data_IF_572875887666
#
_entry.id   IF_572875887666
#
_cell.length_a   1.000
_cell.length_b   1.000
_cell.length_c   1.000
_cell.angle_alpha   90.00
_cell.angle_beta   90.00
_cell.angle_gamma   90.00
#
_symmetry.space_group_name_H-M   'P 1'
#
loop_
_entity.id
_entity.type
_entity.pdbx_description
1 polymer ?
#
# COMPACT_ATOMS: atom_id res chain seq x y z
N UNK A 1 -9.10 17.72 20.45
CA UNK A 1 -8.49 17.48 19.27
C UNK A 1 -7.89 17.98 19.09
N UNK A 2 -6.17 17.04 18.67
CA UNK A 2 -5.02 17.84 18.73
C UNK A 2 -5.14 18.57 16.93
N UNK A 3 -3.99 19.37 17.04
CA UNK A 3 -3.85 20.19 15.72
C UNK A 3 -3.20 19.53 14.27
N UNK A 4 -1.89 18.43 14.86
CA UNK A 4 -1.71 17.06 14.34
C UNK A 4 -2.48 16.69 13.72
N UNK A 5 -4.07 16.24 14.43
CA UNK A 5 -5.34 15.15 13.76
C UNK A 5 -5.99 16.03 13.23
N UNK A 6 -6.31 17.28 12.91
CA UNK A 6 -6.84 18.15 12.06
C UNK A 6 -5.97 18.31 10.97
N UNK A 7 -4.39 18.22 10.84
CA UNK A 7 -3.99 18.23 9.96
C UNK A 7 -3.98 17.20 9.21
N UNK A 8 -3.98 15.56 10.04
CA UNK A 8 -4.25 14.10 9.53
C UNK A 8 -5.37 13.70 8.74
N UNK A 9 -6.60 14.93 9.18
CA UNK A 9 -7.75 14.75 8.19
C UNK A 9 -7.74 15.30 6.87
N UNK A 10 -6.97 16.24 6.32
CA UNK A 10 -6.67 16.86 5.70
C UNK A 10 -5.94 16.02 4.59
N UNK A 11 -4.87 15.17 5.21
CA UNK A 11 -3.78 13.96 4.48
C UNK A 11 -4.83 12.69 3.64
N UNK A 12 -5.67 12.67 4.88
CA UNK A 12 -6.71 11.58 4.67
C UNK A 12 -7.70 11.94 3.43
N UNK A 13 -8.42 13.33 3.81
CA UNK A 13 -8.85 13.54 2.62
C UNK A 13 -8.08 13.81 0.85
N UNK A 14 -6.68 13.89 0.74
CA UNK A 14 -5.84 13.77 0.09
C UNK A 14 -6.01 12.76 -0.71
N UNK A 15 -5.72 11.71 0.11
CA UNK A 15 -5.30 10.39 0.61
C UNK A 15 -6.57 9.66 -0.07
N UNK A 16 -8.06 9.77 0.04
CA UNK A 16 -9.13 9.20 -0.47
C UNK A 16 -9.31 9.55 -1.88
N UNK A 17 -8.78 10.81 -1.74
CA UNK A 17 -9.10 11.77 -3.27
C UNK A 17 -8.14 10.81 -4.51
N UNK A 18 -7.21 11.06 -4.45
CA UNK A 18 -5.82 10.26 -4.93
C UNK A 18 -5.91 8.79 -5.07
N UNK A 19 -7.00 8.19 -3.94
CA UNK A 19 -7.04 6.69 -4.39
C UNK A 19 -8.47 6.54 -5.23
N UNK A 20 -9.58 7.51 -5.64
CA UNK A 20 -10.38 7.77 -6.67
C UNK A 20 -9.58 7.67 -8.07
N UNK A 21 -8.83 8.48 -7.88
CA UNK A 21 -7.78 9.29 -9.01
C UNK A 21 -7.24 7.84 -9.84
N UNK A 22 -6.26 7.37 -8.65
CA UNK A 22 -5.69 5.81 -8.83
C UNK A 22 -6.56 4.26 -9.21
N UNK A 23 -8.30 4.66 -9.22
CA UNK A 23 -8.83 3.45 -9.51
C UNK A 23 -9.56 3.89 -10.63
N UNK A 24 -9.57 4.93 -11.58
CA UNK A 24 -9.66 5.76 -12.47
C UNK A 24 -8.79 4.92 -13.47
N UNK A 25 -7.49 5.40 -13.30
CA UNK A 25 -6.51 5.35 -14.42
C UNK A 25 -6.48 4.06 -14.33
N UNK A 26 -6.86 2.74 -13.25
CA UNK A 26 -6.23 1.44 -13.28
C UNK A 26 -7.44 0.88 -14.01
N UNK A 27 -9.17 1.34 -14.14
CA UNK A 27 -9.80 1.13 -15.14
C UNK A 27 -9.36 1.25 -16.75
N UNK A 28 -9.18 2.53 -16.24
CA UNK A 28 -8.66 2.87 -18.18
C UNK A 28 -7.37 2.25 -18.43
N UNK A 29 -6.22 2.08 -18.02
CA UNK A 29 -5.02 0.57 -18.04
C UNK A 29 -5.72 -0.26 -18.28
N UNK A 30 -6.79 -0.95 -17.92
CA UNK A 30 -7.44 -2.65 -18.20
C UNK A 30 -7.88 -2.27 -19.53
N UNK A 31 -8.77 -1.07 -19.94
CA UNK A 31 -9.62 -0.67 -20.89
C UNK A 31 -8.53 -0.73 -22.30
N UNK A 32 -7.41 -0.36 -22.20
CA UNK A 32 -6.54 -0.84 -23.41
C UNK A 32 -6.01 -2.54 -23.22
N UNK A 33 -6.03 -2.89 -22.90
CA UNK A 33 -6.16 -4.30 -23.11
C UNK A 33 -7.25 -5.09 -23.78
N UNK A 34 -8.27 -4.50 -23.71
CA UNK A 34 -9.08 -4.63 -24.27
C UNK A 34 -9.40 -4.45 -25.78
N UNK A 35 -8.66 -2.81 -25.59
CA UNK A 35 -9.04 -1.63 -26.95
C UNK A 35 -7.92 -0.69 -27.15
N UNK A 36 -7.13 -1.67 -27.20
CA UNK A 36 -5.84 -1.18 -27.62
C UNK A 36 -5.59 0.76 -28.11
N UNK A 37 -6.20 0.73 -29.23
CA UNK A 37 -6.47 2.29 -30.09
C UNK A 37 -7.42 2.53 -29.34
N UNK A 38 -7.73 2.65 -28.16
CA UNK A 38 -8.76 3.72 -27.65
C UNK A 38 -7.44 5.16 -27.28
N UNK A 39 -8.65 6.18 -27.55
CA UNK A 39 -7.91 7.45 -27.31
C UNK A 39 -5.98 7.48 -27.59
N UNK A 40 -5.53 6.75 -27.93
CA UNK A 40 -4.32 6.57 -28.50
C UNK A 40 -3.82 7.78 -29.21
N UNK A 41 -4.26 8.42 -29.26
CA UNK A 41 -3.55 10.12 -30.11
C UNK A 41 -3.56 11.01 -28.97
N UNK A 42 -4.37 10.53 -27.79
CA UNK A 42 -4.72 11.91 -27.00
C UNK A 42 -3.93 11.40 -25.57
N UNK A 43 -4.27 10.18 -25.29
CA UNK A 43 -4.08 9.32 -23.78
C UNK A 43 -3.73 7.64 -24.20
N UNK A 44 -2.54 7.93 -23.90
CA UNK A 44 -2.11 6.64 -24.05
C UNK A 44 -1.60 5.49 -22.63
N UNK A 45 -1.88 4.12 -22.80
CA UNK A 45 -1.70 3.03 -21.75
C UNK A 45 -0.20 3.52 -21.06
N UNK A 46 0.66 3.89 -21.33
CA UNK A 46 1.61 4.03 -20.64
C UNK A 46 1.62 5.59 -19.61
N UNK A 47 0.94 6.22 -19.95
CA UNK A 47 0.94 7.85 -19.17
C UNK A 47 -0.82 7.15 -18.14
N UNK A 48 -1.82 6.58 -19.10
CA UNK A 48 -2.84 5.36 -17.68
C UNK A 48 -1.54 4.79 -16.89
N UNK A 49 -1.00 3.80 -16.86
CA UNK A 49 -0.31 3.35 -15.99
C UNK A 49 0.73 3.67 -14.80
N UNK A 50 1.11 4.91 -15.81
CA UNK A 50 2.23 5.80 -14.95
C UNK A 50 1.25 6.37 -13.63
N UNK A 51 0.11 7.45 -14.05
CA UNK A 51 -0.60 7.60 -13.33
C UNK A 51 -1.39 7.46 -12.03
N UNK A 52 -1.69 5.57 -12.59
CA UNK A 52 -2.45 4.64 -11.70
C UNK A 52 -1.49 4.08 -10.54
N UNK A 53 0.22 4.14 -10.86
CA UNK A 53 1.37 3.82 -10.10
C UNK A 53 1.68 4.78 -8.84
N UNK A 54 1.65 5.94 -9.70
CA UNK A 54 2.01 6.83 -8.90
C UNK A 54 1.05 7.22 -8.07
N UNK A 55 0.09 7.52 -8.25
CA UNK A 55 -0.99 7.47 -7.72
C UNK A 55 -1.35 6.48 -5.97
N UNK A 56 -1.18 5.30 -6.88
CA UNK A 56 -0.57 4.79 -5.21
C UNK A 56 0.14 4.70 -4.39
N UNK A 57 1.32 5.01 -4.88
CA UNK A 57 2.40 5.35 -4.00
C UNK A 57 2.21 6.41 -3.18
N UNK A 58 1.44 7.56 -4.26
CA UNK A 58 1.26 8.72 -2.98
C UNK A 58 0.59 8.32 -1.92
N UNK A 59 -0.86 8.44 -2.51
CA UNK A 59 -2.12 7.79 -1.52
C UNK A 59 -1.91 7.38 -0.67
N UNK A 60 -1.00 6.26 -0.56
CA UNK A 60 -0.60 5.33 0.38
C UNK A 60 0.49 5.92 1.59
N UNK A 61 1.61 7.19 0.73
CA UNK A 61 2.19 8.31 2.25
C UNK A 61 1.52 8.97 2.55
N UNK A 62 0.36 9.72 1.67
CA UNK A 62 -0.39 10.04 2.44
C UNK A 62 -1.49 9.99 3.35
N UNK A 63 -1.55 8.33 3.48
CA UNK A 63 -2.08 7.73 4.56
C UNK A 63 -1.45 7.77 5.55
N UNK A 64 0.09 6.96 4.93
CA UNK A 64 0.65 6.89 6.70
C UNK A 64 1.25 8.08 7.17
N UNK A 65 1.39 8.95 6.14
CA UNK A 65 1.90 10.12 7.28
C UNK A 65 0.64 10.72 8.00
N UNK A 66 -0.64 10.51 7.50
CA UNK A 66 -1.77 10.92 8.18
C UNK A 66 -2.20 10.04 9.42
N UNK A 67 -1.75 8.37 9.59
CA UNK A 67 -1.96 7.87 10.57
C UNK A 67 -0.81 8.30 11.25
N UNK A 68 0.14 8.40 11.24
CA UNK A 68 1.13 8.36 12.07
C UNK A 68 1.00 10.34 13.01
N UNK A 69 0.49 10.71 12.25
CA UNK A 69 0.24 12.49 12.65
C UNK A 69 -1.04 12.56 13.62
N UNK A 70 -2.17 11.36 13.30
CA UNK A 70 -3.28 11.09 14.24
C UNK A 70 -2.92 10.58 15.60
N UNK A 71 -2.03 9.30 15.65
CA UNK A 71 -1.72 8.78 16.80
C UNK A 71 -0.65 9.42 17.23
N UNK A 72 0.63 9.81 16.81
CA UNK A 72 1.67 10.42 17.58
C UNK A 72 1.17 10.99 18.76
N UNK A 73 0.55 12.39 18.96
CA UNK A 73 0.06 13.20 19.90
C UNK A 73 -1.06 12.32 21.03
N UNK A 74 -1.50 11.03 20.69
CA UNK A 74 -2.28 10.26 21.74
C UNK A 74 -1.13 9.55 22.41
N UNK A 75 -0.64 8.82 21.50
CA UNK A 75 0.44 7.98 22.40
C UNK A 75 1.52 8.84 23.01
N UNK A 76 1.90 10.06 22.76
CA UNK A 76 2.65 10.62 23.44
C UNK A 76 2.37 11.85 24.77
N UNK A 77 1.27 12.14 24.71
CA UNK A 77 0.13 12.97 25.10
C UNK A 77 0.62 14.42 24.94
N UNK A 78 1.50 14.67 23.62
CA UNK A 78 1.20 16.16 23.22
C UNK A 78 1.52 16.32 21.88
N UNK A 79 0.84 17.77 21.88
CA UNK A 79 1.28 18.24 20.17
C UNK A 79 2.67 17.77 19.47
N UNK A 80 2.05 17.59 18.06
CA UNK A 80 3.38 17.31 17.21
C UNK A 80 4.36 18.53 17.37
N UNK A 81 5.56 18.41 17.07
CA UNK A 81 6.24 19.34 17.42
C UNK A 81 6.57 19.87 15.81
N UNK A 82 6.76 21.05 15.61
CA UNK A 82 7.25 21.73 14.57
C UNK A 82 5.84 21.79 13.46
N UNK A 83 5.00 21.77 14.23
CA UNK A 83 3.81 21.93 13.44
C UNK A 83 3.19 22.75 12.32
N UNK A 84 3.78 24.06 12.02
CA UNK A 84 4.25 24.68 11.11
C UNK A 84 4.85 23.87 9.98
N UNK A 85 5.56 23.46 10.16
CA UNK A 85 6.33 22.95 8.72
C UNK A 85 5.75 21.50 8.59
N UNK A 86 5.12 20.79 9.37
CA UNK A 86 4.12 19.80 8.96
C UNK A 86 3.00 20.36 8.30
N UNK A 87 2.31 21.42 8.29
CA UNK A 87 1.44 22.13 7.66
C UNK A 87 1.95 22.75 6.28
N UNK A 88 3.12 23.14 5.88
CA UNK A 88 4.06 23.75 4.87
C UNK A 88 4.37 22.61 4.22
N UNK A 89 4.47 21.28 4.54
CA UNK A 89 4.70 20.35 4.05
C UNK A 89 3.44 19.72 3.05
N UNK A 90 2.78 19.65 3.98
CA UNK A 90 1.22 19.49 3.56
C UNK A 90 0.81 19.96 1.99
N UNK A 91 0.92 21.01 1.82
CA UNK A 91 0.92 21.99 1.22
C UNK A 91 1.54 21.55 -0.23
N UNK A 92 3.00 22.14 0.09
CA UNK A 92 4.00 21.88 -0.80
C UNK A 92 3.61 20.59 -1.42
N UNK A 93 3.43 19.13 -0.70
CA UNK A 93 3.39 18.32 -0.93
C UNK A 93 1.96 17.77 -1.89
N UNK A 94 1.23 18.51 -1.92
CA UNK A 94 -0.07 18.52 -2.62
C UNK A 94 0.53 19.32 -4.02
N UNK A 95 1.09 20.27 -4.04
CA UNK A 95 1.30 21.20 -5.20
C UNK A 95 1.95 19.93 -6.08
N UNK A 96 3.39 19.54 -5.19
CA UNK A 96 4.16 18.97 -6.07
C UNK A 96 3.45 17.97 -7.08
N UNK A 97 2.55 17.31 -6.46
CA UNK A 97 1.93 16.09 -7.15
C UNK A 97 0.99 16.02 -7.92
N UNK A 98 -0.11 17.93 -7.70
CA UNK A 98 -0.46 18.05 -8.88
C UNK A 98 0.50 18.79 -10.28
N UNK A 99 1.49 19.30 -9.75
CA UNK A 99 2.44 19.45 -10.62
C UNK A 99 3.17 18.37 -11.69
N UNK A 100 3.30 17.20 -10.92
CA UNK A 100 4.01 16.02 -11.42
C UNK A 100 2.87 15.30 -12.07
N UNK A 101 1.86 15.10 -11.91
CA UNK A 101 0.50 14.52 -12.15
C UNK A 101 0.09 15.56 -13.86
N UNK A 102 0.38 17.06 -13.82
CA UNK A 102 0.18 17.87 -14.78
C UNK A 102 0.94 17.21 -16.08
N UNK A 103 2.16 17.01 -15.48
CA UNK A 103 3.71 17.02 -16.59
C UNK A 103 3.20 15.08 -17.22
N UNK A 104 2.63 14.41 -16.49
CA UNK A 104 2.45 12.95 -16.72
C UNK A 104 1.00 13.10 -17.88
N UNK A 105 0.08 14.02 -17.54
CA UNK A 105 -0.85 14.26 -18.30
C UNK A 105 -1.05 15.28 -20.01
N UNK A 106 0.37 15.89 -19.60
CA UNK A 106 0.63 16.64 -21.08
C UNK A 106 1.28 16.46 -21.54
N UNK A 107 2.88 15.97 -20.68
CA UNK A 107 3.87 15.52 -21.65
C UNK A 107 4.47 14.31 -21.91
N UNK A 108 3.59 13.25 -23.04
CA UNK A 108 3.40 11.67 -23.72
C UNK A 108 4.74 11.32 -23.75
N UNK A 109 6.53 12.45 -23.37
CA UNK A 109 7.23 10.97 -23.44
C UNK A 109 8.68 12.03 -23.20
N UNK A 110 9.37 11.65 -22.22
CA UNK A 110 10.24 12.11 -21.73
C UNK A 110 11.52 11.22 -22.91
N UNK A 111 12.49 11.87 -23.57
CA UNK A 111 13.34 10.71 -24.00
C UNK A 111 14.55 10.09 -22.93
N UNK A 112 15.07 9.04 -22.92
CA UNK A 112 16.05 8.88 -21.97
C UNK A 112 17.58 9.54 -22.16
N UNK A 113 16.93 10.88 -21.38
CA UNK A 113 18.45 12.05 -21.52
C UNK A 113 18.04 12.88 -20.20
N UNK A 114 19.37 13.56 -19.75
CA UNK A 114 19.20 14.08 -18.53
C UNK A 114 17.98 15.08 -18.10
N UNK A 115 18.00 15.87 -19.24
CA UNK A 115 16.47 17.01 -19.22
C UNK A 115 15.59 15.81 -19.02
N UNK A 116 14.87 14.80 -19.42
CA UNK A 116 13.72 13.86 -19.24
C UNK A 116 14.14 13.58 -17.60
N UNK A 117 14.61 12.87 -17.32
CA UNK A 117 15.18 12.65 -16.87
C UNK A 117 15.19 13.62 -15.30
N UNK A 118 15.47 14.40 -15.11
CA UNK A 118 15.14 15.92 -14.04
C UNK A 118 13.92 16.90 -14.28
N UNK A 119 13.43 16.76 -15.52
CA UNK A 119 11.62 17.75 -15.54
C UNK A 119 10.95 17.03 -16.18
N UNK A 120 10.82 15.49 -16.77
CA UNK A 120 9.66 14.93 -17.33
C UNK A 120 9.46 13.05 -16.56
N UNK A 121 10.34 12.43 -16.35
CA UNK A 121 10.30 11.12 -16.07
C UNK A 121 11.92 10.50 -16.12
N UNK A 122 11.48 9.73 -14.85
CA UNK A 122 13.04 8.90 -14.33
C UNK A 122 13.19 7.47 -15.62
N UNK A 123 11.70 7.30 -16.42
CA UNK A 123 11.45 6.44 -17.01
C UNK A 123 11.60 4.83 -16.22
N UNK A 124 11.81 4.77 -14.36
CA UNK A 124 12.45 3.17 -13.97
C UNK A 124 10.56 3.60 -13.45
N UNK A 125 10.44 2.18 -13.47
CA UNK A 125 8.76 1.90 -12.69
C UNK A 125 8.95 1.84 -11.15
N UNK A 126 7.72 2.42 -10.68
CA UNK A 126 7.41 2.95 -9.04
C UNK A 126 8.40 4.19 -8.86
N UNK A 127 8.97 4.26 -10.02
CA UNK A 127 10.13 5.80 -9.25
C UNK A 127 10.03 6.41 -10.74
N UNK A 128 8.95 6.69 -11.63
CA UNK A 128 8.80 7.77 -12.41
C UNK A 128 8.98 9.57 -12.63
N UNK A 129 8.54 9.33 -11.00
CA UNK A 129 8.51 11.22 -10.85
C UNK A 129 9.66 12.03 -11.38
N UNK A 130 9.94 12.69 -12.14
CA UNK A 130 11.04 13.44 -12.11
C UNK A 130 12.17 13.83 -11.00
N UNK A 131 13.40 13.49 -11.03
CA UNK A 131 14.34 14.21 -10.28
C UNK A 131 13.91 15.23 -9.22
N UNK A 132 13.33 16.07 -9.89
CA UNK A 132 12.93 17.59 -8.40
C UNK A 132 11.90 17.03 -7.80
N UNK A 133 10.76 16.64 -8.30
CA UNK A 133 10.25 15.74 -7.27
C UNK A 133 10.41 14.57 -6.27
N UNK A 134 11.43 14.18 -6.58
CA UNK A 134 11.84 12.63 -5.79
C UNK A 134 12.80 13.55 -4.88
N UNK A 135 13.30 14.99 -5.32
CA UNK A 135 14.23 15.28 -3.86
C UNK A 135 12.97 15.95 -2.79
N UNK A 136 11.83 16.95 -3.79
CA UNK A 136 10.96 17.32 -2.90
C UNK A 136 10.04 15.97 -1.86
N UNK A 137 9.79 14.67 -2.09
CA UNK A 137 9.60 13.39 -1.58
C UNK A 137 10.69 13.43 -0.47
N UNK A 138 12.13 13.13 -0.24
CA UNK A 138 13.43 13.49 0.32
C UNK A 138 12.65 14.52 1.71
N UNK A 139 12.51 15.06 1.07
CA UNK A 139 12.39 16.59 1.75
C UNK A 139 10.71 16.39 3.11
N UNK A 140 10.03 15.72 2.29
CA UNK A 140 8.85 15.62 2.94
C UNK A 140 9.03 14.36 4.31
N UNK A 141 9.61 13.29 3.80
CA UNK A 141 10.12 12.69 4.62
C UNK A 141 11.56 13.09 5.72
N UNK A 142 12.31 13.81 5.61
CA UNK A 142 12.91 14.65 6.59
C UNK A 142 12.25 15.57 7.33
N UNK A 143 11.36 16.14 6.97
CA UNK A 143 10.03 16.93 8.01
C UNK A 143 9.80 16.13 8.83
N UNK A 144 9.19 14.78 8.17
CA UNK A 144 8.04 13.71 9.22
C UNK A 144 8.99 13.33 9.84
N UNK A 145 9.89 12.55 9.81
CA UNK A 145 10.92 12.48 10.84
C UNK A 145 11.44 13.34 11.89
N UNK A 146 11.50 14.33 11.60
CA UNK A 146 12.19 15.53 12.28
C UNK A 146 10.39 15.57 13.27
N UNK A 147 9.42 15.41 12.67
CA UNK A 147 8.24 15.96 13.62
C UNK A 147 8.36 14.68 14.38
N UNK A 148 8.20 13.07 14.63
CA UNK A 148 8.04 12.42 15.35
C UNK A 148 9.67 12.11 16.46
N UNK A 149 10.50 12.61 15.76
CA UNK A 149 11.93 12.31 16.35
C UNK A 149 11.77 13.80 17.85
N UNK A 150 11.69 14.43 17.11
CA UNK A 150 11.76 16.34 17.76
C UNK A 150 10.35 16.09 19.10
N UNK A 151 9.28 15.09 18.45
CA UNK A 151 8.58 14.72 19.52
C UNK A 151 8.37 13.96 20.91
N UNK A 152 8.97 12.74 20.21
CA UNK A 152 9.56 11.96 21.42
C UNK A 152 10.70 12.72 21.96
N UNK A 153 11.55 12.95 21.55
CA UNK A 153 12.62 13.90 22.55
C UNK A 153 12.04 14.78 23.93
N UNK A 154 10.88 15.97 22.80
CA UNK A 154 10.13 16.64 23.87
C UNK A 154 9.05 15.75 25.38
N UNK A 155 8.77 14.80 24.59
CA UNK A 155 7.30 14.05 25.27
C UNK A 155 8.85 13.54 26.18
N UNK A 156 9.93 13.09 26.31
CA UNK A 156 10.44 12.02 27.43
C UNK A 156 9.98 10.85 27.68
N UNK A 157 9.40 10.43 26.39
CA UNK A 157 8.30 9.09 26.65
C UNK A 157 8.73 8.11 24.98
N UNK A 158 9.43 7.04 25.20
CA UNK A 158 9.63 5.80 23.82
C UNK A 158 9.29 4.79 24.49
N UNK A 159 7.96 5.14 24.06
CA UNK A 159 7.32 3.24 24.02
C UNK A 159 8.13 2.13 22.80
N UNK A 160 7.77 0.96 23.04
CA UNK A 160 8.62 0.04 22.17
C UNK A 160 7.69 0.70 20.36
N UNK A 161 6.24 0.86 20.69
CA UNK A 161 6.28 1.26 18.81
C UNK A 161 6.99 2.63 18.61
N UNK A 162 7.29 3.36 19.75
CA UNK A 162 7.86 4.72 18.98
C UNK A 162 9.03 4.08 18.99
N UNK A 163 10.11 3.28 19.48
CA UNK A 163 11.33 2.90 19.40
C UNK A 163 11.56 2.25 17.81
N UNK A 164 10.34 1.53 17.21
CA UNK A 164 10.13 0.77 15.84
C UNK A 164 9.73 1.92 15.29
N UNK A 165 8.99 3.04 15.04
CA UNK A 165 8.78 3.90 14.09
C UNK A 165 10.42 4.92 13.79
N UNK A 166 10.79 5.44 15.08
CA UNK A 166 11.77 5.95 14.96
C UNK A 166 12.96 5.54 14.17
N UNK A 167 13.17 3.94 14.28
CA UNK A 167 14.19 3.62 13.84
C UNK A 167 13.74 3.43 12.15
N UNK A 168 12.48 3.03 11.81
CA UNK A 168 12.44 2.55 10.47
C UNK A 168 12.31 4.18 9.56
N UNK A 169 12.72 5.35 10.35
CA UNK A 169 12.35 6.49 9.75
C UNK A 169 13.76 6.80 9.25
N UNK A 170 14.96 6.02 9.56
CA UNK A 170 16.13 5.85 8.66
C UNK A 170 16.15 5.06 7.57
N UNK A 171 16.28 3.90 7.43
CA UNK A 171 16.10 3.16 5.79
C UNK A 171 15.32 3.51 4.84
N UNK A 172 13.89 4.49 6.13
CA UNK A 172 12.72 5.15 4.65
C UNK A 172 13.11 5.82 4.12
N UNK A 173 14.26 6.85 4.64
CA UNK A 173 14.87 8.51 4.11
C UNK A 173 16.11 7.46 2.96
N UNK A 174 16.68 6.94 3.43
CA UNK A 174 18.44 6.55 3.33
C UNK A 174 18.54 5.91 1.93
N UNK A 175 17.10 4.51 2.10
CA UNK A 175 16.86 3.72 0.81
C UNK A 175 16.34 4.88 -0.13
N UNK A 176 15.64 5.70 -0.10
CA UNK A 176 15.25 6.58 -1.52
C UNK A 176 16.04 7.58 -2.15
N UNK A 177 17.89 7.34 -1.17
CA UNK A 177 18.67 8.03 -1.71
C UNK A 177 19.10 7.18 -2.81
N UNK A 178 19.07 6.22 -2.98
CA UNK A 178 19.31 5.22 -4.64
C UNK A 178 18.21 5.87 -5.61
N UNK A 179 17.05 6.04 -5.45
CA UNK A 179 16.50 6.78 -6.92
C UNK A 179 17.81 7.57 -7.95
N UNK A 180 18.33 8.50 -7.01
CA UNK A 180 19.41 9.40 -7.82
C UNK A 180 20.55 9.07 -8.45
N UNK A 181 20.79 7.87 -8.08
CA UNK A 181 22.12 7.63 -8.90
C UNK A 181 21.63 7.29 -10.59
N UNK A 182 22.76 7.42 -11.35
CA UNK A 182 22.25 7.08 -12.77
C UNK A 182 23.19 6.08 -13.22
N UNK A 183 22.95 4.58 -13.84
CA UNK A 183 23.87 3.51 -13.66
C UNK A 183 23.89 3.49 -15.46
N UNK A 184 24.75 3.46 -16.12
CA UNK A 184 25.00 2.90 -17.44
C UNK A 184 24.35 1.54 -17.76
N UNK A 185 24.79 0.65 -16.75
CA UNK A 185 24.72 -0.80 -17.18
C UNK A 185 23.63 -1.30 -16.84
N UNK A 186 22.38 -2.04 -17.55
CA UNK A 186 20.96 -2.20 -17.29
C UNK A 186 20.78 -3.43 -15.86
N UNK A 187 21.89 -4.31 -15.68
CA UNK A 187 22.19 -5.18 -14.83
C UNK A 187 22.28 -4.48 -13.43
N UNK A 188 23.31 -3.66 -13.54
CA UNK A 188 23.72 -3.19 -12.44
C UNK A 188 22.65 -1.81 -11.88
N UNK A 189 21.84 -1.26 -13.21
CA UNK A 189 21.02 -0.40 -12.49
C UNK A 189 19.34 -1.33 -11.75
N UNK A 190 18.98 -2.21 -12.55
CA UNK A 190 18.31 -3.01 -12.07
C UNK A 190 18.49 -3.84 -10.43
N UNK A 191 19.76 -3.89 -10.26
CA UNK A 191 20.05 -4.33 -8.96
C UNK A 191 19.62 -3.15 -8.03
N UNK A 192 20.05 -1.78 -7.99
CA UNK A 192 20.00 -0.58 -7.24
C UNK A 192 18.36 -0.21 -7.42
N UNK A 193 17.67 -0.43 -8.40
CA UNK A 193 16.53 -0.12 -8.52
C UNK A 193 15.44 -0.95 -7.79
N UNK A 194 15.83 -2.10 -8.07
CA UNK A 194 15.22 -3.54 -6.96
C UNK A 194 15.43 -3.54 -5.54
N UNK A 195 16.80 -2.80 -5.09
CA UNK A 195 17.12 -2.67 -3.64
C UNK A 195 16.10 -1.57 -3.31
N UNK A 196 16.01 -0.02 -3.65
CA UNK A 196 15.34 0.77 -3.89
C UNK A 196 13.90 0.05 -3.08
N UNK A 197 12.98 -0.10 -4.23
CA UNK A 197 11.84 -0.49 -4.43
C UNK A 197 11.31 -1.71 -3.45
N UNK A 198 11.80 -2.91 -3.56
CA UNK A 198 11.71 -3.74 -2.10
C UNK A 198 11.96 -3.26 -0.62
N UNK A 199 13.28 -2.63 -0.52
CA UNK A 199 13.61 -2.21 0.91
C UNK A 199 12.34 -1.03 1.22
N UNK A 200 11.76 -0.31 0.43
CA UNK A 200 11.02 0.47 0.45
C UNK A 200 9.53 0.21 0.72
N UNK A 201 8.88 -0.46 0.13
CA UNK A 201 7.85 -1.46 0.13
C UNK A 201 7.53 -2.30 0.67
N UNK A 202 8.67 -3.78 0.33
CA UNK A 202 8.52 -4.66 1.45
C UNK A 202 9.43 -5.27 2.94
N UNK A 203 9.61 -3.37 3.33
CA UNK A 203 10.51 -3.25 4.35
C UNK A 203 10.19 -2.06 5.24
N UNK A 204 10.48 -0.68 5.13
CA UNK A 204 10.15 0.65 5.74
C UNK A 204 8.43 0.27 6.02
N UNK A 205 8.08 0.10 4.61
CA UNK A 205 6.22 0.53 4.61
C UNK A 205 5.75 -0.40 5.05
N UNK A 206 6.07 -1.60 5.79
CA UNK A 206 5.61 -2.89 6.19
C UNK A 206 5.89 -2.83 7.69
N UNK A 207 7.09 -2.12 8.37
CA UNK A 207 7.55 -1.53 9.71
C UNK A 207 6.59 -0.82 10.28
N UNK A 208 6.01 0.16 8.86
CA UNK A 208 5.30 1.69 9.37
C UNK A 208 4.34 1.41 9.71
N UNK A 209 3.45 0.40 8.30
CA UNK A 209 2.55 -0.14 8.76
C UNK A 209 2.07 -0.43 9.79
N UNK A 210 2.68 -2.01 10.38
CA UNK A 210 2.74 -2.58 11.72
C UNK A 210 2.70 -1.81 12.82
N UNK A 211 3.25 -0.73 12.67
CA UNK A 211 2.90 0.48 13.81
C UNK A 211 1.95 0.75 13.93
N UNK A 212 1.44 1.20 12.90
CA UNK A 212 -0.18 1.77 12.79
C UNK A 212 -0.95 0.70 13.48
N UNK A 213 -0.94 -0.83 12.75
CA UNK A 213 -1.88 -1.37 13.10
C UNK A 213 -1.80 -2.04 14.72
N UNK A 214 -0.44 -1.76 15.51
CA UNK A 214 -0.11 -1.94 16.91
C UNK A 214 -1.39 -0.91 17.50
N UNK A 215 -1.18 0.07 16.68
CA UNK A 215 -1.70 1.20 17.92
C UNK A 215 -3.60 1.40 17.10
N UNK A 216 -3.72 0.82 16.06
CA UNK A 216 -5.28 0.70 15.62
C UNK A 216 -5.75 -0.40 16.73
N UNK A 217 -4.69 -1.59 16.74
CA UNK A 217 -5.55 -2.69 17.93
C UNK A 217 -5.81 -2.12 18.85
N UNK A 218 -4.50 -1.98 19.88
CA UNK A 218 -5.47 -0.91 21.13
C UNK A 218 -6.60 -0.67 20.78
N UNK A 219 -6.54 0.70 20.01
CA UNK A 219 -7.85 1.28 19.97
C UNK A 219 -9.51 0.69 19.84
N UNK A 220 -8.80 -0.55 19.12
CA UNK A 220 -10.39 -1.09 18.54
C UNK A 220 -10.56 -2.18 19.43
N UNK A 221 -9.59 -3.18 19.44
CA UNK A 221 -9.70 -4.23 20.38
C UNK A 221 -9.54 -4.44 21.72
N UNK A 222 -8.98 -3.17 22.12
CA UNK A 222 -8.60 -3.43 23.67
C UNK A 222 -7.30 -3.75 23.76
N UNK A 223 -6.63 -4.03 22.55
CA UNK A 223 -5.10 -5.30 22.93
C UNK A 223 -4.32 -4.43 23.61
N UNK A 224 -3.69 -5.60 24.43
CA UNK A 224 -2.78 -5.14 25.49
C UNK A 224 -1.22 -4.69 24.72
N UNK A 225 -0.81 -3.84 25.35
CA UNK A 225 0.66 -3.22 24.76
C UNK A 225 1.56 -4.15 24.00
N UNK A 226 1.62 -4.66 25.60
CA UNK A 226 2.61 -5.93 25.71
C UNK A 226 2.60 -6.74 24.41
N UNK A 227 1.58 -7.35 23.74
CA UNK A 227 1.26 -8.51 22.77
C UNK A 227 1.81 -7.55 21.47
N UNK A 228 1.07 -6.41 21.05
CA UNK A 228 1.62 -5.84 19.77
C UNK A 228 2.81 -5.33 19.96
N UNK A 229 3.75 -4.46 20.67
CA UNK A 229 5.16 -4.58 20.97
C UNK A 229 5.70 -5.85 20.69
N UNK A 230 5.48 -6.67 21.20
CA UNK A 230 5.87 -8.59 20.90
C UNK A 230 5.93 -8.60 19.16
N UNK A 231 5.02 -8.42 18.53
CA UNK A 231 4.75 -8.79 17.85
C UNK A 231 5.47 -7.78 16.24
N UNK A 232 5.26 -6.03 17.18
CA UNK A 232 6.67 -5.57 16.72
C UNK A 232 8.30 -5.89 16.07
N UNK A 233 8.53 -5.91 17.09
CA UNK A 233 9.72 -6.72 17.93
C UNK A 233 10.13 -8.01 16.60
N UNK A 234 9.17 -9.01 16.55
CA UNK A 234 9.29 -9.88 15.66
C UNK A 234 9.09 -9.53 14.15
N UNK A 235 8.21 -8.85 13.95
CA UNK A 235 8.27 -7.55 12.37
C UNK A 235 9.99 -7.19 12.37
N UNK A 236 10.13 -6.31 13.18
CA UNK A 236 11.74 -5.83 12.96
C UNK A 236 12.62 -6.64 12.78
N UNK A 237 12.64 -8.20 13.04
CA UNK A 237 13.41 -8.93 13.00
C UNK A 237 13.07 -10.13 11.31
N UNK A 238 12.45 -9.94 11.17
CA UNK A 238 11.76 -10.58 9.83
C UNK A 238 11.40 -9.95 8.73
N UNK A 239 11.34 -8.72 8.66
CA UNK A 239 11.15 -7.29 7.65
C UNK A 239 12.21 -7.07 7.72
N UNK A 240 12.58 -6.15 8.18
CA UNK A 240 13.90 -5.53 8.17
C UNK A 240 15.21 -6.42 7.82
N UNK A 241 15.39 -7.83 8.57
CA UNK A 241 16.52 -8.45 8.70
C UNK A 241 16.13 -9.13 7.40
N UNK A 242 15.39 -9.57 7.27
CA UNK A 242 14.50 -10.69 5.83
C UNK A 242 14.28 -10.11 4.65
N UNK A 243 14.12 -8.98 4.99
CA UNK A 243 13.82 -8.01 3.76
C UNK A 243 15.45 -7.47 3.07
N UNK A 244 16.09 -7.30 3.78
CA UNK A 244 17.30 -7.70 3.20
C UNK A 244 18.15 -8.54 2.44
N UNK A 245 17.85 -9.50 3.01
CA UNK A 245 18.01 -10.94 2.58
C UNK A 245 17.58 -11.40 1.56
N UNK A 246 15.70 -10.55 1.72
CA UNK A 246 14.80 -11.21 0.43
C UNK A 246 14.82 -10.96 -0.55
N UNK A 247 15.83 -9.28 -0.49
CA UNK A 247 15.58 -8.89 -1.78
C UNK A 247 15.95 -9.48 -2.84
N UNK A 248 16.87 -10.68 -2.78
CA UNK A 248 17.17 -11.59 -3.72
C UNK A 248 16.13 -12.56 -4.60
N UNK A 249 14.93 -11.89 -4.45
CA UNK A 249 13.98 -12.85 -4.77
C UNK A 249 13.22 -11.83 -6.11
N UNK A 250 14.12 -10.67 -6.44
CA UNK A 250 13.62 -9.50 -7.53
C UNK A 250 14.89 -9.95 -8.69
N UNK A 251 15.16 -10.68 -8.26
CA UNK A 251 16.89 -11.02 -9.14
C UNK A 251 16.95 -11.52 -9.88
N UNK A 252 16.28 -12.28 -10.44
CA UNK A 252 15.22 -13.10 -11.74
C UNK A 252 15.75 -12.42 -12.86
N UNK A 253 16.35 -13.45 -13.24
CA UNK A 253 16.96 -12.83 -15.27
C UNK A 253 17.93 -11.64 -15.33
N UNK A 254 18.34 -11.00 -14.10
CA UNK A 254 19.31 -10.10 -14.53
C UNK A 254 20.77 -10.44 -14.55
N UNK A 255 20.91 -11.86 -14.36
CA UNK A 255 22.25 -12.43 -14.40
C UNK A 255 23.19 -12.29 -12.59
N UNK A 256 22.65 -12.43 -12.18
CA UNK A 256 22.24 -12.37 -10.74
C UNK A 256 22.82 -13.97 -10.18
N UNK A 257 23.97 -14.49 -9.08
CA UNK A 257 24.34 -15.56 -8.66
C UNK A 257 23.21 -16.64 -8.41
N UNK A 258 22.92 -17.38 -8.42
CA UNK A 258 21.59 -18.35 -8.22
C UNK A 258 21.74 -18.03 -6.69
N UNK A 259 22.57 -18.44 -5.83
CA UNK A 259 22.18 -18.64 -4.14
C UNK A 259 21.52 -17.13 -3.91
N UNK A 260 21.88 -16.28 -4.40
CA UNK A 260 21.02 -15.15 -4.31
C UNK A 260 19.33 -15.38 -4.22
N UNK A 261 18.94 -16.16 -5.65
CA UNK A 261 17.58 -16.21 -5.80
C UNK A 261 17.25 -17.28 -4.29
N UNK A 262 17.82 -18.05 -3.90
CA UNK A 262 17.49 -18.95 -3.16
C UNK A 262 17.25 -18.56 -1.87
N UNK A 263 18.10 -17.57 -1.06
CA UNK A 263 18.39 -17.05 0.07
C UNK A 263 17.04 -15.79 0.04
N UNK A 264 17.02 -15.02 -1.04
CA UNK A 264 15.57 -14.38 -1.26
C UNK A 264 14.71 -14.98 -1.13
N UNK A 265 13.81 -16.05 -1.59
CA UNK A 265 13.12 -16.62 -1.72
C UNK A 265 12.56 -17.61 -0.37
N UNK A 266 13.54 -17.37 0.50
CA UNK A 266 13.49 -18.43 1.66
C UNK A 266 13.12 -17.10 3.15
N UNK A 267 13.79 -16.39 2.31
CA UNK A 267 13.37 -15.19 4.19
C UNK A 267 12.60 -14.49 3.49
N UNK A 268 12.24 -14.35 2.19
CA UNK A 268 10.60 -13.55 1.60
C UNK A 268 9.74 -14.41 2.21
N UNK A 269 9.29 -15.55 2.40
CA UNK A 269 8.87 -16.26 3.00
C UNK A 269 7.99 -15.83 4.46
N UNK A 270 9.08 -15.79 5.32
CA UNK A 270 8.46 -15.28 6.39
C UNK A 270 8.26 -13.87 6.80
N UNK A 271 8.33 -12.93 6.31
CA UNK A 271 8.19 -11.18 5.43
C UNK A 271 6.10 -11.46 6.31
N UNK A 272 5.72 -12.05 5.35
CA UNK A 272 4.23 -11.84 6.18
C UNK A 272 3.82 -12.27 7.57
N UNK A 273 4.81 -13.15 8.27
CA UNK A 273 3.96 -13.56 9.26
C UNK A 273 3.89 -13.25 10.78
N UNK A 274 4.85 -11.69 10.35
CA UNK A 274 4.55 -11.11 12.30
C UNK A 274 3.33 -10.53 12.22
N UNK A 275 2.10 -10.17 10.67
CA UNK A 275 1.62 -9.12 10.75
C UNK A 275 0.08 -9.94 11.17
N UNK A 276 0.37 -10.99 10.56
CA UNK A 276 -0.70 -11.92 10.65
C UNK A 276 -0.73 -12.50 11.90
N UNK A 277 0.55 -12.76 12.53
CA UNK A 277 0.56 -13.28 13.87
C UNK A 277 0.00 -12.27 15.15
N UNK A 278 0.65 -11.23 14.81
CA UNK A 278 -0.07 -10.08 15.68
C UNK A 278 -1.64 -9.84 15.99
N UNK A 279 -2.37 -9.73 14.38
CA UNK A 279 -3.68 -9.98 14.03
C UNK A 279 -4.40 -11.09 14.75
N UNK A 280 -4.00 -12.26 14.71
CA UNK A 280 -4.59 -13.53 15.74
C UNK A 280 -4.27 -13.22 16.73
N UNK A 281 -3.29 -13.00 17.34
CA UNK A 281 -3.43 -13.11 18.83
C UNK A 281 -3.72 -11.75 19.84
N UNK A 282 -4.22 -10.91 18.89
CA UNK A 282 -4.54 -9.46 19.23
C UNK A 282 -6.74 -10.11 19.30
N UNK A 283 -6.55 -10.94 18.42
CA UNK A 283 -7.83 -12.09 18.43
C UNK A 283 -8.73 -12.44 19.35
N UNK A 284 -7.34 -13.56 19.63
CA UNK A 284 -7.48 -14.48 21.04
C UNK A 284 -7.71 -13.48 21.98
N UNK A 285 -6.69 -12.75 22.41
CA UNK A 285 -6.75 -11.84 23.34
C UNK A 285 -8.18 -10.90 24.02
N UNK A 286 -8.29 -10.27 22.98
CA UNK A 286 -10.22 -10.04 22.78
C UNK A 286 -11.28 -10.67 23.40
N UNK A 287 -10.76 -11.84 22.41
CA UNK A 287 -12.51 -12.80 23.07
C UNK A 287 -11.60 -13.72 24.21
N UNK A 288 -10.58 -13.79 24.90
CA UNK A 288 -10.14 -14.52 26.04
C UNK A 288 -10.85 -13.70 27.44
N UNK A 289 -10.30 -12.21 26.48
CA UNK A 289 -10.99 -11.45 27.83
C UNK A 289 -12.26 -10.65 27.70
N UNK A 290 -13.08 -11.17 26.86
CA UNK A 290 -14.36 -10.63 26.53
C UNK A 290 -14.55 -9.16 26.23
N UNK A 291 -13.44 -8.76 25.36
CA UNK A 291 -13.63 -7.33 25.16
C UNK A 291 -14.53 -7.28 23.55
N UNK A 292 -15.15 -6.09 23.47
CA UNK A 292 -16.45 -5.55 22.30
C UNK A 292 -15.60 -4.40 21.69
N UNK A 293 -15.07 -4.65 20.34
CA UNK A 293 -15.17 -3.35 19.81
C UNK A 293 -16.08 -2.57 19.86
N UNK A 294 -16.05 -1.31 19.70
CA UNK A 294 -16.98 -0.17 19.45
C UNK A 294 -16.55 0.78 18.14
N UNK A 295 -16.15 -0.15 17.29
CA UNK A 295 -15.92 0.43 15.86
C UNK A 295 -15.52 -0.79 15.18
N UNK A 296 -16.81 -1.26 14.56
CA UNK A 296 -17.17 -2.57 13.56
C UNK A 296 -16.01 -2.59 12.40
N UNK A 297 -16.55 -1.17 11.76
CA UNK A 297 -15.82 -1.13 10.36
C UNK A 297 -14.15 -1.39 10.88
N UNK A 298 -13.50 -0.37 11.35
CA UNK A 298 -11.89 -0.57 11.39
C UNK A 298 -11.86 -2.41 12.19
N UNK A 299 -12.32 -2.74 13.20
CA UNK A 299 -12.22 -4.33 13.34
C UNK A 299 -12.29 -5.24 12.24
N UNK A 300 -13.00 -5.00 11.11
CA UNK A 300 -12.92 -6.12 10.12
C UNK A 300 -12.19 -5.22 9.11
N UNK A 301 -11.98 -4.01 8.96
CA UNK A 301 -10.80 -3.69 7.74
C UNK A 301 -9.09 -4.07 8.40
N UNK A 302 -9.11 -4.27 9.62
CA UNK A 302 -7.80 -4.67 10.27
C UNK A 302 -7.38 -6.10 10.46
N UNK A 303 -8.89 -6.46 10.09
CA UNK A 303 -8.69 -8.26 10.49
C UNK A 303 -8.63 -8.70 8.85
N UNK A 304 -8.84 -7.84 7.97
CA UNK A 304 -9.05 -8.24 6.80
C UNK A 304 -7.81 -7.93 5.98
N UNK A 305 -7.17 -6.73 6.44
CA UNK A 305 -5.60 -6.44 6.38
C UNK A 305 -4.46 -7.55 6.70
N UNK A 306 -4.79 -8.70 7.50
CA UNK A 306 -3.50 -9.46 8.40
C UNK A 306 -3.63 -10.58 7.33
N UNK A 307 -5.30 -10.91 7.32
CA UNK A 307 -5.70 -12.34 5.92
C UNK A 307 -5.45 -11.90 4.63
N UNK A 308 -5.37 -10.59 4.04
CA UNK A 308 -5.11 -10.05 2.75
C UNK A 308 -3.91 -10.25 2.58
N UNK A 309 -3.03 -9.66 3.16
CA UNK A 309 -1.34 -9.58 3.64
C UNK A 309 -1.09 -11.05 3.34
N UNK A 310 -0.98 -11.52 4.03
CA UNK A 310 -0.84 -13.07 4.00
C UNK A 310 -0.81 -14.10 3.12
N UNK A 311 -1.93 -14.06 2.68
CA UNK A 311 -2.70 -14.53 0.81
C UNK A 311 -1.72 -13.42 -0.18
N UNK A 312 -1.98 -12.59 -0.55
CA UNK A 312 -1.34 -11.62 -1.23
C UNK A 312 -0.02 -11.39 -1.30
N UNK A 313 0.60 -10.87 -0.32
CA UNK A 313 2.24 -10.72 -0.22
C UNK A 313 2.55 -11.98 0.06
N UNK A 314 2.09 -12.91 1.11
CA UNK A 314 3.03 -13.73 1.47
C UNK A 314 3.06 -15.05 0.84
N UNK A 315 1.38 -15.88 0.64
CA UNK A 315 1.65 -16.86 -0.33
C UNK A 315 2.19 -17.12 -1.77
N UNK A 316 1.29 -15.80 -2.17
CA UNK A 316 1.25 -15.43 -3.33
C UNK A 316 2.34 -15.03 -4.11
N UNK A 317 3.37 -13.89 -3.03
CA UNK A 317 4.76 -13.55 -3.33
C UNK A 317 5.54 -14.89 -3.44
N UNK A 318 5.21 -15.51 -2.13
CA UNK A 318 6.15 -16.69 -1.98
C UNK A 318 6.25 -17.86 -3.12
N UNK A 319 5.35 -17.65 -3.53
CA UNK A 319 4.65 -19.10 -4.99
C UNK A 319 6.04 -18.39 -6.21
N UNK A 320 5.75 -16.84 -6.23
CA UNK A 320 6.71 -16.44 -7.39
C UNK A 320 7.91 -16.44 -6.97
N UNK A 321 8.52 -16.49 -5.53
CA UNK A 321 10.07 -16.59 -5.43
C UNK A 321 10.82 -18.00 -6.06
N UNK A 322 9.73 -19.02 -6.07
CA UNK A 322 10.21 -20.14 -6.35
C UNK A 322 10.54 -20.13 -7.83
N UNK A 323 11.79 -20.72 -7.94
CA UNK A 323 12.60 -20.55 -9.67
C UNK A 323 11.59 -21.34 -10.77
N UNK A 324 11.15 -22.35 -10.41
CA UNK A 324 10.02 -23.04 -11.45
C UNK A 324 8.92 -22.39 -11.74
N UNK A 325 8.29 -21.83 -11.07
CA UNK A 325 7.57 -20.46 -10.79
C UNK A 325 7.10 -19.22 -11.91
N UNK A 326 8.66 -19.18 -10.89
CA UNK A 326 9.01 -17.41 -11.40
C UNK A 326 9.13 -17.63 -12.85
N UNK A 327 10.16 -18.80 -13.47
CA UNK A 327 10.15 -19.26 -14.83
C UNK A 327 8.70 -18.92 -16.12
N UNK A 328 7.78 -18.98 -15.42
CA UNK A 328 6.34 -18.95 -16.27
C UNK A 328 5.74 -17.73 -15.84
N UNK A 329 5.99 -17.19 -14.36
CA UNK A 329 5.21 -16.30 -14.28
C UNK A 329 5.76 -14.88 -14.13
N UNK A 330 6.85 -14.81 -14.00
CA UNK A 330 7.40 -13.54 -14.08
C UNK A 330 7.07 -12.44 -15.76
N UNK A 331 6.73 -11.55 -15.20
CA UNK A 331 6.53 -11.06 -16.71
C UNK A 331 5.25 -10.61 -17.65
N UNK A 332 4.39 -11.51 -16.68
CA UNK A 332 3.00 -12.10 -16.94
C UNK A 332 1.91 -11.39 -16.06
N UNK A 333 0.33 -11.48 -16.56
CA UNK A 333 -0.45 -10.86 -15.60
C UNK A 333 -0.59 -11.44 -14.60
N UNK A 334 0.50 -12.76 -14.11
CA UNK A 334 0.11 -13.17 -12.46
C UNK A 334 0.62 -12.12 -11.91
N UNK A 335 2.36 -11.72 -11.97
CA UNK A 335 2.86 -10.43 -11.23
C UNK A 335 1.59 -9.36 -10.80
N UNK A 336 1.06 -8.68 -12.07
CA UNK A 336 0.24 -7.98 -11.48
C UNK A 336 -0.80 -8.22 -10.73
N UNK A 337 -1.38 -9.56 -10.75
CA UNK A 337 -2.33 -9.73 -9.59
C UNK A 337 -1.85 -10.00 -8.45
N UNK A 338 -0.42 -10.47 -8.16
CA UNK A 338 0.10 -10.41 -6.90
C UNK A 338 0.43 -9.12 -6.58
N UNK A 339 0.57 -8.11 -6.98
CA UNK A 339 1.27 -6.98 -6.82
C UNK A 339 -0.40 -5.88 -6.67
N UNK A 340 -1.59 -6.10 -6.92
CA UNK A 340 -2.93 -5.87 -6.82
C UNK A 340 -3.41 -6.42 -5.31
N UNK A 341 -3.12 -7.44 -4.86
CA UNK A 341 -3.80 -8.44 -3.95
C UNK A 341 -2.71 -7.56 -2.61
N UNK A 342 -1.33 -7.43 -3.48
CA UNK A 342 -0.07 -7.41 -1.61
C UNK A 342 -0.32 -6.10 -1.18
N UNK A 343 -0.44 -4.93 -2.44
CA UNK A 343 -1.29 -3.38 -2.11
C UNK A 343 -2.08 -3.74 -1.32
N UNK A 344 -3.35 -4.13 -1.23
CA UNK A 344 -4.46 -3.83 -0.84
C UNK A 344 -4.51 -4.76 0.42
N UNK A 345 -3.96 -6.32 0.65
CA UNK A 345 -3.69 -6.19 1.77
C UNK A 345 -3.26 -5.97 2.62
N UNK A 346 -1.60 -5.45 2.64
CA UNK A 346 -0.80 -5.32 3.14
C UNK A 346 -1.05 -3.61 3.98
N UNK A 347 -1.50 -2.62 3.12
CA UNK A 347 -1.64 -1.46 2.95
C UNK A 347 -3.51 -0.74 2.61
N UNK A 348 -3.69 -0.84 1.95
CA UNK A 348 -5.16 0.20 1.76
C UNK A 348 -5.77 -0.68 2.77
N UNK A 349 -6.48 -1.85 3.47
CA UNK A 349 -6.96 -1.93 4.26
C UNK A 349 -7.10 -1.40 5.74
N UNK A 350 -5.14 -1.43 5.97
CA UNK A 350 -4.91 -0.79 7.50
C UNK A 350 -5.06 0.78 7.46
N UNK A 351 -4.72 1.58 5.77
CA UNK A 351 -5.38 2.93 5.75
C UNK A 351 -6.82 3.05 6.17
N UNK A 352 -7.80 2.38 5.96
CA UNK A 352 -9.29 2.79 5.59
C UNK A 352 -9.21 2.26 7.08
N UNK A 353 -8.95 1.25 7.56
CA UNK A 353 -9.14 1.06 9.11
C UNK A 353 -9.14 2.25 10.35
N UNK A 354 -7.71 3.17 10.12
CA UNK A 354 -7.10 4.03 10.75
C UNK A 354 -8.27 5.28 10.30
N UNK A 355 -9.30 5.09 8.82
CA UNK A 355 -9.92 6.40 8.47
C UNK A 355 -10.72 6.46 9.27
N UNK A 356 -11.52 4.90 9.75
CA UNK A 356 -13.18 4.43 10.27
C UNK A 356 -12.75 4.65 11.83
N UNK A 357 -11.25 4.54 12.80
CA UNK A 357 -10.64 4.97 13.64
C UNK A 357 -11.10 6.50 14.03
N UNK A 358 -10.93 7.29 12.76
CA UNK A 358 -10.93 8.78 12.87
C UNK A 358 -11.73 9.49 12.96
N UNK A 359 -13.20 8.67 11.45
CA UNK A 359 -14.42 8.97 11.92
C UNK A 359 -15.19 8.88 13.20
N UNK A 360 -15.01 7.53 13.87
CA UNK A 360 -15.36 7.57 15.29
C UNK A 360 -15.13 8.23 16.66
N UNK A 361 -13.77 8.46 15.86
CA UNK A 361 -13.44 9.74 17.68
C UNK A 361 -13.86 11.12 16.91
N UNK A 362 -13.51 11.55 15.81
CA UNK A 362 -14.34 13.04 15.67
C UNK A 362 -15.76 13.07 16.08
N UNK A 363 -16.23 12.03 15.81
CA UNK A 363 -18.05 11.87 15.72
C UNK A 363 -18.28 12.24 17.13
N UNK A 364 -17.64 11.32 18.18
CA UNK A 364 -18.17 10.37 19.30
C UNK A 364 -19.06 10.11 19.10
N UNK A 365 -18.93 8.88 18.12
CA UNK A 365 -20.29 7.84 17.92
C UNK A 365 -19.42 6.29 18.01
N UNK A 366 -20.27 5.64 18.49
CA UNK A 366 -19.50 4.15 18.46
C UNK A 366 -20.06 3.81 17.13
N UNK A 367 -19.31 2.97 15.98
CA UNK A 367 -19.58 2.84 15.00
C UNK A 367 -20.09 0.82 14.99
N UNK A 368 -21.25 0.69 15.60
CA UNK A 368 -21.96 -0.82 15.94
C UNK A 368 -22.78 -1.08 14.97
N UNK A 369 -22.76 -0.03 13.79
CA UNK A 369 -24.20 -0.53 12.91
C UNK A 369 -23.77 -0.38 11.71
N UNK A 370 -24.70 -0.01 10.75
CA UNK A 370 -24.31 0.86 9.51
C UNK A 370 -25.05 -0.29 7.97
N UNK A 371 -25.12 0.38 7.04
CA UNK A 371 -25.37 -0.87 5.69
C UNK A 371 -24.08 -0.50 4.97
N UNK A 372 -23.76 0.91 5.09
CA UNK A 372 -23.38 1.76 4.19
C UNK A 372 -21.70 1.27 4.08
N UNK A 373 -21.00 1.12 5.05
CA UNK A 373 -19.79 0.52 5.39
C UNK A 373 -20.10 -0.93 4.98
N UNK A 374 -20.72 -1.90 5.23
CA UNK A 374 -20.98 -3.34 4.69
C UNK A 374 -21.04 -3.43 3.14
N UNK A 375 -21.57 -2.74 2.63
CA UNK A 375 -21.67 -2.30 1.09
C UNK A 375 -20.12 -2.18 0.93
N UNK A 376 -19.88 -1.06 0.97
CA UNK A 376 -18.33 -0.58 0.62
C UNK A 376 -17.19 -1.54 1.01
N UNK A 377 -17.34 -2.55 2.31
CA UNK A 377 -16.36 -3.92 2.38
C UNK A 377 -17.00 -4.65 1.40
N UNK A 378 -17.98 -5.16 1.30
CA UNK A 378 -18.05 -5.92 0.70
C UNK A 378 -17.67 -5.90 -0.63
N UNK A 379 -18.29 -5.04 -1.68
CA UNK A 379 -17.94 -4.43 -2.99
C UNK A 379 -16.31 -4.36 -3.01
N UNK A 380 -16.11 -3.76 -2.46
CA UNK A 380 -14.18 -3.60 -2.80
C UNK A 380 -13.68 -4.96 -2.02
N UNK A 381 -13.86 -6.07 -1.66
CA UNK A 381 -13.19 -7.07 -1.34
C UNK A 381 -13.59 -7.60 -2.02
N UNK A 382 -14.99 -8.08 -2.51
CA UNK A 382 -15.67 -9.07 -3.90
C UNK A 382 -14.81 -8.57 -5.01
N UNK A 383 -14.81 -7.49 -5.07
CA UNK A 383 -14.04 -7.04 -6.52
C UNK A 383 -12.76 -7.08 -7.11
N UNK A 384 -11.87 -6.89 -5.62
CA UNK A 384 -10.61 -6.60 -5.41
C UNK A 384 -10.33 -8.07 -5.95
N UNK A 385 -10.90 -9.62 -5.11
CA UNK A 385 -10.85 -10.74 -5.31
C UNK A 385 -11.06 -11.07 -6.63
N UNK A 386 -12.19 -10.95 -7.10
CA UNK A 386 -12.04 -11.25 -8.75
C UNK A 386 -11.26 -10.42 -9.76
N UNK A 387 -10.84 -9.35 -9.36
CA UNK A 387 -10.20 -8.41 -10.36
C UNK A 387 -8.79 -9.22 -10.36
N UNK A 388 -8.30 -9.26 -9.07
CA UNK A 388 -7.20 -10.37 -8.84
C UNK A 388 -7.48 -11.74 -9.74
N UNK A 389 -8.38 -12.54 -9.55
CA UNK A 389 -8.58 -14.12 -10.18
C UNK A 389 -8.46 -13.68 -11.78
N UNK A 390 -9.30 -12.35 -11.87
CA UNK A 390 -8.91 -12.58 -13.78
C UNK A 390 -7.45 -12.27 -14.10
N UNK A 391 -6.80 -11.73 -13.40
CA UNK A 391 -5.56 -10.75 -13.68
C UNK A 391 -4.45 -12.41 -13.56
N UNK A 392 -5.19 -13.12 -12.83
CA UNK A 392 -4.35 -14.46 -12.71
C UNK A 392 -4.58 -15.32 -13.91
N UNK A 393 -6.05 -15.55 -13.76
CA UNK A 393 -6.77 -16.12 -15.51
C UNK A 393 -5.77 -16.01 -16.61
N UNK A 394 -5.56 -14.43 -16.83
CA UNK A 394 -4.53 -13.86 -18.25
C UNK A 394 -3.45 -14.27 -17.94
N UNK A 395 -2.87 -14.24 -16.53
CA UNK A 395 -1.20 -14.55 -16.30
C UNK A 395 -1.23 -15.78 -16.82
N UNK A 396 -1.87 -17.06 -16.38
CA UNK A 396 -1.89 -17.98 -16.30
C UNK A 396 -1.89 -18.45 -17.91
N UNK A 397 -3.02 -17.62 -18.85
CA UNK A 397 -2.62 -18.19 -20.04
C UNK A 397 -1.66 -17.56 -20.86
N UNK A 398 -0.69 -16.13 -20.36
CA UNK A 398 0.27 -16.19 -20.90
C UNK A 398 1.61 -16.86 -20.47
N UNK A 399 1.51 -17.49 -19.78
CA UNK A 399 2.48 -18.67 -18.71
C UNK A 399 2.38 -19.83 -20.00
N UNK A 400 1.61 -20.00 -20.33
CA UNK A 400 1.09 -21.14 -20.71
C UNK A 400 1.65 -21.25 -22.26
N UNK A 401 1.14 -20.47 -23.00
CA UNK A 401 1.21 -19.93 -24.23
C UNK A 401 2.59 -19.13 -24.25
N UNK A 402 3.34 -18.71 -23.45
CA UNK A 402 4.61 -18.26 -23.46
C UNK A 402 5.54 -18.96 -23.44
N UNK A 403 5.65 -19.71 -22.41
CA UNK A 403 6.59 -20.56 -21.93
C UNK A 403 6.38 -21.84 -22.09
N UNK A 404 5.20 -22.64 -21.94
CA UNK A 404 5.25 -24.07 -21.96
C UNK A 404 4.89 -24.22 -23.67
N UNK A 405 4.91 -23.66 -24.42
CA UNK A 405 4.51 -24.31 -26.04
C UNK A 405 5.74 -24.19 -26.73
N UNK A 406 6.30 -22.87 -26.28
CA UNK A 406 7.74 -22.69 -26.64
C UNK A 406 7.95 -21.75 -28.19
N UNK A 407 8.57 -20.69 -27.48
CA UNK A 407 8.60 -19.55 -28.86
C UNK A 407 9.31 -18.59 -28.27
N UNK A 408 9.26 -17.03 -29.25
CA UNK A 408 10.17 -16.19 -28.86
C UNK A 408 9.12 -15.24 -27.96
N UNK A 409 9.41 -14.84 -26.48
CA UNK A 409 8.60 -13.92 -25.63
C UNK A 409 8.29 -13.18 -26.08
N UNK A 410 7.76 -12.69 -27.43
CA UNK A 410 7.37 -11.49 -27.77
C UNK A 410 5.98 -12.73 -28.88
N UNK A 411 5.99 -13.22 -29.51
CA UNK A 411 5.38 -14.17 -30.15
C UNK A 411 4.42 -14.82 -29.61
N UNK A 412 5.27 -14.93 -27.96
CA UNK A 412 4.42 -16.02 -27.09
C UNK A 412 2.80 -14.49 -26.20
N UNK A 413 3.49 -13.34 -26.18
CA UNK A 413 2.73 -12.51 -25.63
C UNK A 413 1.76 -11.97 -26.76
N UNK A 414 1.98 -11.78 -27.92
CA UNK A 414 0.79 -11.45 -29.00
C UNK A 414 -0.24 -12.65 -29.20
N UNK A 415 0.14 -13.90 -29.14
CA UNK A 415 -0.32 -14.99 -29.11
C UNK A 415 -1.20 -15.40 -28.03
N UNK A 416 -0.86 -14.74 -27.07
CA UNK A 416 -1.74 -14.78 -25.46
C UNK A 416 -2.49 -13.58 -25.04
N UNK A 417 -2.78 -12.90 -26.02
CA UNK A 417 -3.40 -11.14 -26.32
C UNK A 417 -5.00 -11.79 -27.02
N UNK A 418 -4.77 -12.51 -27.83
CA UNK A 418 -5.61 -12.76 -28.89
C UNK A 418 -6.03 -14.58 -28.13
N UNK A 419 -5.91 -14.41 -27.39
CA UNK A 419 -6.35 -15.80 -26.79
C UNK A 419 -7.54 -15.35 -25.91
N UNK A 420 -9.12 -16.56 -25.92
CA UNK A 420 -10.04 -16.02 -25.48
C UNK A 420 -9.91 -16.23 -23.76
N UNK A 421 -8.95 -17.25 -23.31
CA UNK A 421 -8.80 -17.07 -21.65
C UNK A 421 -7.87 -15.71 -21.37
N UNK A 422 -7.17 -15.34 -22.11
CA UNK A 422 -6.62 -13.84 -21.55
C UNK A 422 -7.59 -12.72 -21.88
N UNK A 423 -7.88 -12.94 -23.04
CA UNK A 423 -9.06 -11.85 -23.15
C UNK A 423 -10.44 -11.98 -21.78
N UNK A 424 -10.71 -13.06 -21.49
CA UNK A 424 -11.85 -13.35 -20.32
C UNK A 424 -10.90 -13.00 -19.29
N UNK A 425 -9.96 -13.00 -18.94
CA UNK A 425 -9.36 -12.36 -17.99
C UNK A 425 -9.38 -10.94 -17.91
N UNK A 426 -9.19 -10.36 -19.05
CA UNK A 426 -9.24 -9.04 -19.45
C UNK A 426 -10.64 -8.64 -18.62
N UNK A 427 -11.69 -9.17 -19.47
CA UNK A 427 -13.14 -8.32 -18.94
C UNK A 427 -13.32 -9.00 -17.61
N UNK A 428 -12.83 -10.20 -16.99
CA UNK A 428 -12.81 -10.59 -15.37
C UNK A 428 -12.24 -9.13 -14.69
N UNK A 429 -11.19 -8.89 -15.04
CA UNK A 429 -10.36 -7.65 -14.21
C UNK A 429 -11.26 -6.29 -14.48
N UNK A 430 -11.77 -6.09 -15.70
CA UNK A 430 -12.81 -4.54 -16.27
C UNK A 430 -13.84 -4.78 -15.01
N UNK A 431 -14.41 -6.04 -15.28
CA UNK A 431 -16.19 -6.01 -14.44
C UNK A 431 -15.72 -6.13 -12.85
N UNK A 432 -14.70 -6.58 -12.59
CA UNK A 432 -14.56 -6.83 -11.06
C UNK A 432 -13.45 -5.31 -10.67
N UNK A 433 -13.15 -4.62 -11.12
CA UNK A 433 -12.51 -3.35 -11.19
C UNK A 433 -13.36 -2.13 -11.06
N UNK A 434 -14.86 -2.49 -11.85
CA UNK A 434 -15.90 -1.62 -12.17
C UNK A 434 -16.56 -1.83 -10.62
N UNK A 435 -17.00 -3.03 -10.19
CA UNK A 435 -17.32 -3.06 -8.93
C UNK A 435 -16.75 -2.84 -7.40
N UNK A 436 -15.71 -2.98 -7.93
CA UNK A 436 -14.26 -2.36 -7.04
C UNK A 436 -14.31 -0.80 -6.31
N UNK A 437 -14.68 0.18 -7.54
CA UNK A 437 -14.64 1.66 -7.92
C UNK A 437 -16.39 1.84 -7.61
N UNK A 438 -17.25 1.14 -7.67
CA UNK A 438 -18.16 1.17 -6.86
C UNK A 438 -18.56 1.02 -5.61
N UNK A 439 -17.67 0.24 -5.04
CA UNK A 439 -17.60 -0.07 -3.80
C UNK A 439 -16.86 1.02 -2.65
N UNK A 440 -15.59 1.81 -3.79
CA UNK A 440 -14.97 2.98 -3.26
C UNK A 440 -15.99 4.13 -3.20
N UNK A 441 -16.79 4.14 -3.90
CA UNK A 441 -18.01 5.45 -4.08
C UNK A 441 -18.60 5.20 -2.82
N UNK A 442 -19.12 4.19 -2.30
CA UNK A 442 -20.10 3.58 -1.03
C UNK A 442 -19.16 3.83 0.13
N UNK A 443 -17.86 3.33 0.14
CA UNK A 443 -16.90 3.89 1.18
C UNK A 443 -16.79 5.43 1.78
N UNK A 444 -16.33 5.92 0.37
CA UNK A 444 -16.79 7.46 0.48
C UNK A 444 -17.97 8.37 0.98
N UNK A 445 -18.72 7.71 0.05
CA UNK A 445 -20.46 8.30 1.02
C UNK A 445 -20.47 7.76 2.70
N UNK A 446 -19.78 6.36 2.89
CA UNK A 446 -20.16 6.16 4.30
C UNK A 446 -19.36 7.31 4.74
N UNK A 447 -17.68 7.34 4.21
CA UNK A 447 -16.83 8.13 5.67
C UNK A 447 -17.43 9.67 5.19
N UNK A 448 -18.35 10.14 4.59
CA UNK A 448 -19.00 11.59 4.67
C UNK A 448 -20.03 11.54 5.18
N UNK A 449 -21.10 11.17 5.63
CA UNK A 449 -21.96 11.09 6.44
C UNK A 449 -21.49 10.56 7.67
N UNK A 450 -22.41 11.27 8.41
CA UNK A 450 -22.46 11.04 10.04
C UNK A 450 -23.03 9.95 10.43
N UNK A 451 -22.47 9.28 11.05
CA UNK A 451 -22.74 8.01 12.24
C UNK A 451 -23.73 7.85 12.52
N UNK A 452 -25.25 7.19 12.75
CA UNK A 452 -26.82 7.08 13.13
C UNK A 452 -25.96 6.92 14.50
N UNK A 453 -26.48 7.45 15.94
CA UNK A 453 -26.52 6.92 16.74
C UNK A 453 -27.26 5.74 17.11
N UNK A 454 -26.73 4.97 17.16
CA UNK A 454 -27.44 3.58 18.32
C UNK A 454 -28.27 3.57 18.81
N UNK A 455 -29.57 4.01 19.65
CA UNK A 455 -30.26 3.57 20.99
C UNK A 455 -30.16 2.66 21.13
N UNK A 456 -28.85 2.31 22.21
CA UNK A 456 -29.04 1.15 23.22
C UNK A 456 -30.09 0.79 24.23
N UNK A 457 -31.23 0.60 23.76
CA UNK A 457 -31.84 0.30 24.88
C UNK A 457 -31.33 0.48 26.47
N UNK A 458 -32.31 0.77 26.86
CA UNK A 458 -31.69 1.01 28.34
C UNK A 458 -32.00 -0.16 29.23
N UNK A 459 -30.90 -0.85 29.34
CA UNK A 459 -30.92 -2.11 30.38
C UNK A 459 -32.02 -1.30 31.60
N UNK A 460 -33.38 -1.87 31.39
CA UNK A 460 -34.45 -2.12 32.80
C UNK A 460 -33.03 -2.17 33.88
N UNK A 461 -33.49 -1.42 34.84
CA UNK A 461 -32.75 -1.84 36.29
C UNK A 461 -33.54 -3.57 36.38
N UNK A 462 -32.85 -4.50 36.88
CA UNK A 462 -33.08 -5.23 37.36
C UNK A 462 -33.66 -4.66 38.98
N UNK A 463 -35.65 -6.10 39.24
CA UNK A 463 -35.97 -5.27 40.55
C UNK A 463 -35.51 -6.24 41.16
N UNK A 464 -35.45 -5.61 42.18
CA UNK A 464 -34.63 -5.74 43.50
C UNK A 464 -34.95 -6.90 44.65
#
# INVERSE_FOLDING_TARGET
MYRSQKLSLRYYTAAVTLFGVMILFGLLSALYYLYPSLLFNIFNFNMSKILHIDTLVIWLLMGFLGAVYWYLPKELGREVEGMWLAELTFWVFCAVVAVVAAVFLFVQYGGANEFSMWFINQGRKYVEAPRWASIGIVAVMLVFAYNVIATCIKARKMTGIMWVLVLDLIPLVAVYLDAFPAVTNMSVDLYWWWWLVHMWVESTWEVLIGCVMALVLMDVMGTSRRIVETWLYIEVMLVLGAGILGLGHHYFWIGTPQYWLSIGGFFSALEPLPLLGMVVHAIYDAGTHRLKTKNQPAYYWITTEALLNFIGAGIWGFMMTLPQINLFSHGTQWTVSHGHFAFYGAYVCGIIAVLYVAKQQTSGVDMLGGRAWKWGFGLLNFGMVGMVMGLLLAGMAQAFYGRAIGGSTLMAFTTASENPWFVSGMWARMLFGAVFAAGYVVLVYDLLTSPKRVSVPHAQPEPA
#
